data_IF_146987032262
#
_entry.id   IF_146987032262
#
_cell.length_a   1.000
_cell.length_b   1.000
_cell.length_c   1.000
_cell.angle_alpha   90.00
_cell.angle_beta   90.00
_cell.angle_gamma   90.00
#
_symmetry.space_group_name_H-M   'P 1'
#
loop_
_entity.id
_entity.type
_entity.pdbx_description
1 polymer ?
#
# COMPACT_ATOMS: atom_id res chain seq x y z
N UNK A 1 -43.19 -13.97 20.97
CA UNK A 1 -43.69 -12.73 19.73
C UNK A 1 -42.70 -11.32 19.77
N UNK A 2 -42.12 -11.13 18.98
CA UNK A 2 -41.74 -9.97 18.52
C UNK A 2 -40.22 -9.24 19.47
N UNK A 3 -39.24 -9.72 18.93
CA UNK A 3 -38.34 -8.77 19.10
C UNK A 3 -37.03 -9.26 18.46
N UNK A 4 -37.34 -9.75 16.89
CA UNK A 4 -36.58 -10.15 16.41
C UNK A 4 -36.73 -9.76 14.56
N UNK A 5 -37.62 -8.90 14.45
CA UNK A 5 -37.89 -8.40 13.23
C UNK A 5 -37.65 -6.66 12.63
N UNK A 6 -36.78 -5.96 13.46
CA UNK A 6 -36.47 -4.77 13.43
C UNK A 6 -34.95 -4.36 12.89
N UNK A 7 -34.83 -5.02 12.52
CA UNK A 7 -32.94 -4.72 11.57
C UNK A 7 -33.58 -5.26 9.96
N UNK A 8 -34.31 -4.35 9.56
CA UNK A 8 -35.04 -3.67 8.03
C UNK A 8 -34.07 -2.71 7.81
N UNK A 9 -33.15 -3.71 6.13
CA UNK A 9 -32.49 -3.03 5.63
C UNK A 9 -32.63 -1.72 5.73
N UNK A 10 -31.65 -1.07 6.37
CA UNK A 10 -30.88 0.12 6.43
C UNK A 10 -29.07 0.35 6.09
N UNK A 11 -28.60 -0.52 5.42
CA UNK A 11 -27.16 0.13 4.80
C UNK A 11 -26.42 -0.38 3.49
N UNK A 12 -27.89 -0.47 2.53
CA UNK A 12 -27.66 -0.54 0.92
C UNK A 12 -27.79 0.69 0.37
N UNK A 13 -28.22 1.72 1.18
CA UNK A 13 -28.07 2.94 0.74
C UNK A 13 -26.24 3.92 0.84
N UNK A 14 -25.64 3.07 1.10
CA UNK A 14 -23.87 3.61 1.18
C UNK A 14 -23.25 3.41 0.19
N UNK A 15 -24.07 3.03 -1.38
CA UNK A 15 -23.43 2.44 -2.20
C UNK A 15 -23.36 3.36 -3.89
N UNK A 16 -23.46 4.65 -2.52
CA UNK A 16 -23.14 5.88 -3.72
C UNK A 16 -21.58 6.19 -3.63
N UNK A 17 -20.93 5.39 -4.71
CA UNK A 17 -19.40 5.76 -5.13
C UNK A 17 -18.51 4.83 -5.84
N UNK A 18 -19.22 3.96 -5.67
CA UNK A 18 -18.09 2.95 -6.66
C UNK A 18 -18.99 2.88 -8.18
N UNK A 19 -18.00 3.17 -9.31
CA UNK A 19 -18.62 3.02 -10.37
C UNK A 19 -18.38 1.74 -11.03
N UNK A 20 -19.58 1.13 -11.89
CA UNK A 20 -19.87 0.17 -12.28
C UNK A 20 -18.77 -0.53 -12.89
N UNK A 21 -18.55 -2.29 -13.16
CA UNK A 21 -17.59 -2.20 -13.81
C UNK A 21 -17.43 -2.15 -15.39
N UNK A 22 -16.73 -1.92 -15.89
CA UNK A 22 -16.53 -1.84 -17.62
C UNK A 22 -14.71 -1.99 -17.82
N UNK A 23 -14.51 -1.91 -19.16
CA UNK A 23 -13.53 -2.47 -19.95
C UNK A 23 -12.17 -2.25 -19.24
N UNK A 24 -12.37 -0.49 -18.46
CA UNK A 24 -11.04 0.10 -18.21
C UNK A 24 -11.15 0.53 -16.78
N UNK A 25 -11.74 0.24 -16.02
CA UNK A 25 -11.74 0.24 -14.40
C UNK A 25 -12.00 -1.11 -13.44
N UNK A 26 -11.46 -1.89 -13.95
CA UNK A 26 -11.69 -3.19 -13.47
C UNK A 26 -11.11 -3.37 -12.13
N UNK A 27 -9.78 -2.45 -11.87
CA UNK A 27 -9.02 -2.69 -10.84
C UNK A 27 -9.42 -1.51 -9.85
N UNK A 28 -9.53 -0.22 -9.66
CA UNK A 28 -10.55 0.15 -9.08
C UNK A 28 -11.94 -0.28 -8.43
N UNK A 29 -12.61 -1.06 -9.04
CA UNK A 29 -13.76 -1.78 -8.73
C UNK A 29 -13.46 -2.70 -8.14
N UNK A 30 -12.50 -3.31 -8.80
CA UNK A 30 -11.89 -5.19 -7.76
C UNK A 30 -11.56 -4.55 -5.90
N UNK A 31 -10.78 -3.20 -6.41
CA UNK A 31 -10.49 -2.94 -4.81
C UNK A 31 -11.35 -2.28 -3.91
N UNK A 32 -12.54 -1.39 -4.64
CA UNK A 32 -13.56 -1.24 -3.79
C UNK A 32 -14.82 -2.17 -3.75
N UNK A 33 -14.98 -3.24 -4.47
CA UNK A 33 -15.61 -4.23 -4.02
C UNK A 33 -15.24 -5.29 -2.60
N UNK A 34 -13.83 -5.57 -2.57
CA UNK A 34 -12.69 -5.80 -1.71
C UNK A 34 -13.58 -5.28 -0.44
N UNK A 35 -12.85 -3.84 -0.40
CA UNK A 35 -12.94 -2.73 0.78
C UNK A 35 -14.36 -2.78 1.28
N UNK A 36 -15.13 -2.76 0.06
CA UNK A 36 -16.56 -2.88 0.93
C UNK A 36 -17.26 -3.62 1.83
N UNK A 37 -17.09 -4.65 1.30
CA UNK A 37 -16.85 -6.08 1.64
C UNK A 37 -16.48 -6.78 2.94
N UNK A 38 -14.54 -6.16 3.15
CA UNK A 38 -14.39 -6.47 4.36
C UNK A 38 -14.85 -5.45 5.56
N UNK A 39 -14.82 -3.97 5.21
CA UNK A 39 -15.82 -3.15 5.76
C UNK A 39 -17.24 -4.43 6.65
N UNK A 40 -17.60 -5.29 6.28
CA UNK A 40 -19.04 -5.62 6.23
C UNK A 40 -18.78 -7.61 7.10
N UNK A 41 -17.22 -7.46 7.49
CA UNK A 41 -16.78 -9.37 7.76
C UNK A 41 -17.29 -9.72 6.56
N UNK A 42 -17.77 -9.42 4.83
CA UNK A 42 -18.12 -10.55 4.50
C UNK A 42 -17.44 -10.88 3.14
N UNK A 43 -15.47 -10.56 3.28
CA UNK A 43 -14.48 -10.44 2.57
C UNK A 43 -14.35 -12.24 1.96
N UNK A 44 -14.50 -12.78 3.18
CA UNK A 44 -14.14 -14.65 3.42
C UNK A 44 -14.92 -15.20 2.60
N UNK A 45 -16.09 -14.76 2.20
CA UNK A 45 -17.47 -15.05 1.21
C UNK A 45 -16.61 -14.97 -0.54
N UNK A 46 -15.64 -14.36 -0.39
CA UNK A 46 -14.82 -14.06 -1.88
C UNK A 46 -13.83 -15.22 -2.07
N UNK A 47 -12.91 -15.25 -0.93
CA UNK A 47 -11.57 -15.78 -0.85
C UNK A 47 -11.44 -17.13 -0.99
N UNK A 48 -12.43 -17.38 0.25
CA UNK A 48 -12.96 -19.09 0.87
C UNK A 48 -13.30 -19.80 -0.71
N UNK A 49 -12.94 -20.97 -1.18
CA UNK A 49 -13.69 -21.72 -1.79
C UNK A 49 -14.71 -22.25 -0.95
N UNK A 50 -15.89 -22.47 -1.70
CA UNK A 50 -17.00 -22.95 -1.27
C UNK A 50 -17.13 -24.21 -0.82
N UNK A 51 -16.91 -24.30 0.87
CA UNK A 51 -16.96 -25.05 1.67
C UNK A 51 -18.13 -26.21 1.75
N UNK A 52 -18.19 -27.18 1.47
CA UNK A 52 -19.54 -28.22 1.58
C UNK A 52 -20.28 -28.05 2.59
N UNK A 53 -19.44 -27.77 3.82
CA UNK A 53 -20.07 -28.11 5.11
C UNK A 53 -21.02 -26.74 5.63
N UNK A 54 -20.18 -25.58 5.15
CA UNK A 54 -21.87 -24.43 5.87
C UNK A 54 -23.09 -24.36 5.42
N UNK A 55 -24.13 -25.00 5.39
CA UNK A 55 -25.30 -25.32 5.73
C UNK A 55 -26.03 -24.66 6.81
N UNK A 56 -25.73 -23.66 7.25
CA UNK A 56 -25.97 -22.85 8.61
C UNK A 56 -26.90 -21.65 7.41
N UNK A 57 -27.82 -20.95 7.81
CA UNK A 57 -28.92 -19.97 7.27
C UNK A 57 -28.25 -18.79 7.25
N UNK A 58 -27.54 -18.24 8.16
CA UNK A 58 -26.55 -17.36 7.90
C UNK A 58 -25.40 -16.94 7.25
N UNK A 59 -24.90 -18.38 6.70
CA UNK A 59 -23.82 -18.51 5.71
C UNK A 59 -24.32 -18.08 4.66
N UNK A 60 -25.65 -18.60 4.15
CA UNK A 60 -26.32 -18.90 2.77
C UNK A 60 -27.19 -17.36 2.74
N UNK A 61 -27.14 -16.29 3.90
CA UNK A 61 -27.91 -15.12 3.66
C UNK A 61 -26.61 -14.14 3.53
N UNK A 62 -25.80 -14.70 4.22
CA UNK A 62 -24.00 -14.10 3.96
C UNK A 62 -23.94 -14.14 1.82
N UNK A 63 -24.26 -15.90 1.09
CA UNK A 63 -23.67 -16.13 0.26
C UNK A 63 -24.29 -14.89 -0.45
N UNK A 64 -25.58 -15.05 -0.21
CA UNK A 64 -26.50 -13.91 -1.10
C UNK A 64 -26.60 -12.64 -1.16
N UNK A 65 -26.25 -11.80 0.09
CA UNK A 65 -25.54 -10.77 0.28
C UNK A 65 -24.01 -9.96 -0.98
N UNK A 66 -23.51 -11.15 -0.70
CA UNK A 66 -22.08 -11.36 -1.65
C UNK A 66 -22.59 -11.21 -3.11
N UNK A 67 -23.46 -12.13 -3.19
CA UNK A 67 -23.63 -12.25 -4.67
C UNK A 67 -24.06 -11.13 -5.26
N UNK A 68 -25.35 -10.74 -4.43
CA UNK A 68 -25.90 -9.26 -5.23
C UNK A 68 -25.24 -8.46 -5.42
N UNK A 69 -24.33 -7.84 -4.22
CA UNK A 69 -23.17 -7.10 -3.88
C UNK A 69 -22.41 -6.63 -5.15
N UNK A 70 -21.86 -8.07 -6.04
CA UNK A 70 -21.40 -8.30 -7.16
C UNK A 70 -21.79 -7.80 -8.41
N UNK A 71 -22.96 -8.43 -8.75
CA UNK A 71 -23.84 -8.15 -9.11
C UNK A 71 -24.02 -6.62 -9.59
N UNK A 72 -24.72 -5.88 -8.79
CA UNK A 72 -25.23 -4.52 -8.70
C UNK A 72 -24.64 -3.88 -9.41
N UNK A 73 -23.04 -4.61 -8.88
CA UNK A 73 -21.52 -3.16 -9.73
C UNK A 73 -21.32 -3.57 -10.72
N UNK A 74 -22.06 -4.47 -11.70
CA UNK A 74 -21.63 -4.72 -12.71
C UNK A 74 -22.53 -3.77 -13.96
N UNK A 75 -21.81 -3.32 -15.36
CA UNK A 75 -22.59 -2.87 -15.63
C UNK A 75 -23.21 -4.06 -16.92
N UNK A 76 -24.40 -3.44 -17.78
CA UNK A 76 -25.39 -4.58 -18.17
C UNK A 76 -24.19 -5.38 -19.27
N UNK A 77 -23.11 -4.87 -19.66
CA UNK A 77 -22.37 -5.73 -20.99
C UNK A 77 -21.93 -6.87 -20.03
N UNK A 78 -20.85 -6.50 -18.61
CA UNK A 78 -20.45 -7.23 -18.26
C UNK A 78 -21.18 -8.56 -17.39
N UNK A 79 -22.67 -7.69 -16.70
CA UNK A 79 -23.93 -8.49 -16.07
C UNK A 79 -23.80 -9.62 -17.49
N UNK A 80 -24.59 -9.58 -18.62
CA UNK A 80 -25.09 -10.64 -19.69
C UNK A 80 -23.54 -11.69 -19.55
N UNK A 81 -22.44 -11.34 -19.31
CA UNK A 81 -21.40 -12.01 -20.06
C UNK A 81 -20.84 -12.56 -18.51
N UNK A 82 -21.31 -12.31 -17.59
CA UNK A 82 -20.57 -13.39 -16.12
C UNK A 82 -21.90 -14.09 -15.70
N UNK A 83 -22.83 -12.87 -15.61
CA UNK A 83 -24.11 -13.81 -14.86
C UNK A 83 -24.78 -14.67 -15.41
N UNK A 84 -24.73 -16.01 -15.46
CA UNK A 84 -25.36 -17.33 -16.53
C UNK A 84 -26.46 -17.97 -15.63
N UNK A 85 -26.45 -17.88 -14.10
CA UNK A 85 -27.44 -18.42 -13.34
C UNK A 85 -27.82 -18.07 -12.20
N UNK A 86 -29.12 -17.81 -11.59
CA UNK A 86 -29.58 -17.57 -10.25
C UNK A 86 -28.62 -17.83 -9.13
N UNK A 87 -28.22 -19.21 -9.10
CA UNK A 87 -27.86 -20.19 -8.04
C UNK A 87 -25.95 -19.89 -8.03
N UNK A 88 -25.46 -19.44 -8.84
CA UNK A 88 -24.15 -19.24 -8.84
C UNK A 88 -23.50 -19.07 -7.47
N UNK A 89 -22.28 -19.68 -7.49
CA UNK A 89 -21.31 -19.30 -6.09
C UNK A 89 -20.53 -17.61 -6.10
N UNK A 90 -20.98 -16.93 -5.48
CA UNK A 90 -20.24 -15.67 -5.20
C UNK A 90 -18.33 -15.50 -5.79
N UNK A 91 -17.94 -16.76 -4.89
CA UNK A 91 -16.50 -17.10 -5.16
C UNK A 91 -16.41 -17.26 -6.54
N UNK A 92 -17.43 -18.17 -7.58
CA UNK A 92 -16.93 -19.00 -8.51
C UNK A 92 -17.19 -17.01 -9.60
N UNK A 93 -18.47 -16.87 -9.57
CA UNK A 93 -18.80 -15.68 -10.14
C UNK A 93 -17.22 -14.34 -9.95
N UNK A 94 -16.86 -13.99 -9.08
CA UNK A 94 -15.83 -13.11 -8.96
C UNK A 94 -13.85 -13.80 -9.40
N UNK A 95 -14.01 -14.92 -9.14
CA UNK A 95 -12.89 -15.69 -10.19
C UNK A 95 -13.15 -15.39 -11.56
N UNK A 96 -14.33 -15.63 -12.10
CA UNK A 96 -14.76 -16.11 -13.73
C UNK A 96 -14.12 -14.52 -14.24
N UNK A 97 -14.55 -13.03 -13.33
CA UNK A 97 -14.35 -11.48 -13.69
C UNK A 97 -12.98 -11.60 -13.69
N UNK A 98 -12.32 -11.87 -12.38
CA UNK A 98 -11.07 -11.77 -12.14
C UNK A 98 -9.60 -12.54 -13.50
N UNK A 99 -10.48 -13.68 -13.96
CA UNK A 99 -9.54 -14.56 -14.90
C UNK A 99 -9.77 -13.84 -16.22
N UNK A 100 -10.98 -13.06 -16.42
CA UNK A 100 -11.22 -12.24 -17.46
C UNK A 100 -10.50 -11.18 -18.05
N UNK A 101 -10.11 -10.67 -17.01
CA UNK A 101 -9.51 -9.41 -16.78
C UNK A 101 -8.10 -9.33 -16.89
N UNK A 102 -7.80 -10.67 -15.65
CA UNK A 102 -6.43 -11.58 -15.53
C UNK A 102 -5.56 -11.70 -16.84
N UNK A 103 -6.55 -12.32 -17.58
CA UNK A 103 -5.97 -12.97 -18.98
C UNK A 103 -5.95 -11.65 -19.96
N UNK A 104 -6.77 -10.47 -19.82
CA UNK A 104 -6.35 -9.45 -20.34
C UNK A 104 -5.37 -8.39 -19.89
N UNK A 105 -4.55 -9.01 -18.69
CA UNK A 105 -3.59 -7.60 -17.82
C UNK A 105 -2.73 -7.19 -18.63
N UNK A 106 -2.00 -7.61 -19.69
CA UNK A 106 -0.84 -7.06 -20.30
C UNK A 106 -1.48 -5.40 -21.13
N UNK A 107 -2.27 -5.62 -21.10
CA UNK A 107 -3.02 -3.93 -21.79
C UNK A 107 -3.22 -3.64 -21.01
N UNK A 108 -4.31 -3.88 -20.11
CA UNK A 108 -4.75 -3.34 -19.20
C UNK A 108 -3.57 -2.63 -17.88
N UNK A 109 -3.08 -3.49 -17.71
CA UNK A 109 -1.40 -3.12 -16.69
C UNK A 109 -0.80 -1.81 -17.71
N UNK A 110 -0.81 -1.89 -19.24
CA UNK A 110 -0.14 -1.44 -19.80
C UNK A 110 -0.85 0.54 -20.18
N UNK A 111 -1.84 0.06 -20.22
CA UNK A 111 -3.22 1.12 -19.99
C UNK A 111 -3.28 2.37 -18.65
N UNK A 112 -3.25 1.48 -17.60
CA UNK A 112 -2.74 2.29 -16.72
C UNK A 112 -1.47 2.56 -16.00
N UNK A 113 -0.12 1.56 -16.41
CA UNK A 113 1.27 2.12 -16.36
C UNK A 113 0.94 3.60 -17.30
N UNK A 114 0.66 3.40 -18.33
CA UNK A 114 1.15 5.09 -19.50
C UNK A 114 -0.15 6.03 -19.06
N UNK A 115 -1.02 5.75 -18.47
CA UNK A 115 -2.06 7.36 -17.81
C UNK A 115 -1.19 7.66 -16.54
N UNK A 116 -0.68 6.94 -15.85
CA UNK A 116 -0.35 7.14 -14.89
C UNK A 116 1.31 7.42 -14.22
N UNK A 117 2.02 6.98 -15.21
CA UNK A 117 3.15 7.31 -15.23
C UNK A 117 3.55 8.40 -16.12
N UNK A 118 2.47 9.10 -16.68
CA UNK A 118 2.53 10.50 -17.09
C UNK A 118 3.04 11.20 -15.69
N UNK A 119 2.72 11.23 -14.54
CA UNK A 119 3.28 11.96 -13.56
C UNK A 119 4.78 12.86 -13.86
N UNK A 120 4.72 13.74 -14.64
CA UNK A 120 5.36 14.74 -14.80
C UNK A 120 5.81 15.30 -13.34
N UNK A 121 6.87 15.16 -12.83
CA UNK A 121 7.38 16.16 -11.58
C UNK A 121 7.34 17.88 -12.11
N UNK A 122 7.10 18.56 -11.44
CA UNK A 122 7.21 19.84 -12.00
C UNK A 122 8.41 20.33 -11.92
N UNK A 123 8.83 21.14 -12.76
CA UNK A 123 10.32 21.68 -12.82
C UNK A 123 10.93 22.62 -11.96
N UNK A 124 9.68 22.98 -11.20
CA UNK A 124 10.36 23.92 -9.83
C UNK A 124 9.89 22.71 -8.83
N UNK A 125 10.37 23.45 -7.55
CA UNK A 125 10.20 22.47 -6.20
C UNK A 125 8.69 22.32 -5.85
N UNK A 126 7.83 23.67 -6.01
CA UNK A 126 6.37 23.34 -6.07
C UNK A 126 5.57 22.63 -6.65
N UNK A 127 5.00 21.66 -5.56
CA UNK A 127 3.95 20.76 -6.02
C UNK A 127 4.74 19.28 -6.00
N UNK A 128 6.13 19.65 -5.90
CA UNK A 128 7.07 18.33 -5.81
C UNK A 128 6.28 17.08 -4.65
N UNK A 129 6.25 17.61 -3.62
CA UNK A 129 5.47 16.70 -2.68
C UNK A 129 3.82 15.99 -2.78
N UNK A 130 3.20 16.43 -3.75
CA UNK A 130 1.91 16.30 -4.44
C UNK A 130 1.95 15.15 -5.05
N UNK A 131 3.16 15.54 -6.46
CA UNK A 131 4.07 14.54 -7.32
C UNK A 131 4.57 12.94 -6.68
N UNK A 132 4.93 13.12 -5.16
CA UNK A 132 5.29 12.18 -4.84
C UNK A 132 4.44 11.83 -3.99
N UNK A 133 3.53 12.13 -3.58
CA UNK A 133 2.47 11.50 -3.03
C UNK A 133 1.48 10.58 -3.51
N UNK A 134 1.04 11.35 -4.88
CA UNK A 134 0.46 11.03 -5.82
C UNK A 134 1.10 9.53 -6.52
N UNK A 135 2.10 9.45 -6.52
CA UNK A 135 3.02 8.65 -7.14
C UNK A 135 2.97 7.39 -5.88
N UNK A 136 3.15 7.73 -4.63
CA UNK A 136 2.93 6.62 -3.82
C UNK A 136 1.84 6.04 -3.63
N UNK A 137 1.02 6.44 -3.74
CA UNK A 137 -0.36 6.32 -3.51
C UNK A 137 -0.48 5.11 -4.70
N UNK A 138 -0.38 5.59 -6.55
CA UNK A 138 -0.19 4.76 -7.20
C UNK A 138 0.82 3.41 -7.42
N UNK A 139 1.85 3.48 -6.57
CA UNK A 139 2.59 2.33 -6.34
C UNK A 139 1.50 1.43 -5.38
N UNK A 140 1.91 1.59 -4.05
CA UNK A 140 0.66 1.07 -3.63
C UNK A 140 -0.64 0.36 -3.60
N UNK A 141 -1.24 1.20 -5.16
CA UNK A 141 -2.33 0.43 -6.01
C UNK A 141 -1.68 -0.45 -6.50
N UNK A 142 -0.91 -0.80 -7.74
CA UNK A 142 0.29 -1.55 -8.26
C UNK A 142 0.39 -2.68 -7.32
N UNK A 143 0.85 -2.66 -6.25
CA UNK A 143 1.60 -3.47 -5.52
C UNK A 143 0.63 -4.73 -4.97
N UNK A 144 -0.56 -3.93 -4.76
CA UNK A 144 -1.53 -4.98 -4.73
C UNK A 144 -2.62 -5.67 -5.85
N UNK A 145 -1.98 -4.92 -6.87
CA UNK A 145 -2.96 -5.23 -7.98
C UNK A 145 -2.26 -6.88 -8.53
N UNK A 146 -0.95 -6.38 -8.51
CA UNK A 146 0.12 -7.77 -9.05
C UNK A 146 1.48 -8.13 -8.00
N UNK A 147 0.81 -8.76 -6.80
CA UNK A 147 1.95 -9.16 -6.00
C UNK A 147 2.55 -9.85 -6.69
N UNK A 148 2.71 -10.56 -7.70
CA UNK A 148 3.87 -11.50 -8.69
C UNK A 148 4.52 -10.83 -9.32
N UNK A 149 4.28 -9.46 -9.81
CA UNK A 149 5.16 -8.67 -10.53
C UNK A 149 5.93 -8.20 -9.68
N UNK A 150 5.82 -7.59 -8.46
CA UNK A 150 6.48 -6.86 -7.38
C UNK A 150 6.59 -7.79 -6.32
N UNK A 151 6.78 -9.28 -6.23
CA UNK A 151 7.40 -10.38 -5.42
C UNK A 151 8.49 -10.29 -5.68
N UNK A 152 9.39 -9.93 -7.26
CA UNK A 152 10.86 -9.87 -7.59
C UNK A 152 11.45 -7.96 -6.89
N UNK A 153 12.29 -8.58 -5.75
CA UNK A 153 12.39 -7.04 -5.41
C UNK A 153 13.50 -5.98 -6.42
N UNK A 154 14.03 -6.70 -7.57
CA UNK A 154 14.03 -6.18 -8.92
C UNK A 154 13.47 -5.45 -9.85
N UNK A 155 12.05 -5.25 -9.62
CA UNK A 155 10.93 -4.39 -9.91
C UNK A 155 10.56 -2.75 -8.86
N UNK A 156 10.73 -3.25 -8.04
CA UNK A 156 10.90 -2.31 -6.47
C UNK A 156 12.36 -1.53 -6.87
N UNK A 157 13.72 -2.57 -7.30
CA UNK A 157 14.61 -1.22 -7.29
C UNK A 157 14.76 -0.53 -9.10
N UNK A 158 14.34 -1.41 -9.75
CA UNK A 158 14.11 -0.64 -11.26
C UNK A 158 13.32 0.68 -11.05
N UNK A 159 11.93 0.86 -10.54
CA UNK A 159 11.35 1.78 -9.79
C UNK A 159 11.91 2.80 -8.94
N UNK A 160 12.62 2.50 -8.22
CA UNK A 160 13.38 3.76 -7.17
C UNK A 160 14.36 4.19 -8.13
N UNK A 161 14.93 3.43 -9.21
CA UNK A 161 15.98 4.31 -10.62
C UNK A 161 15.14 5.09 -10.70
N UNK A 162 14.05 4.67 -11.53
CA UNK A 162 13.09 5.48 -12.69
C UNK A 162 12.84 6.70 -11.79
N UNK A 163 12.69 6.88 -10.21
CA UNK A 163 12.28 7.92 -10.09
C UNK A 163 13.41 9.17 -10.03
N UNK A 164 14.10 8.36 -9.41
CA UNK A 164 15.84 8.99 -9.32
C UNK A 164 15.67 9.69 -10.59
N UNK A 165 15.67 9.38 -12.14
CA UNK A 165 15.73 9.52 -13.17
C UNK A 165 14.95 10.81 -13.24
N UNK A 166 13.60 10.52 -12.64
CA UNK A 166 12.57 11.68 -13.38
C UNK A 166 12.79 12.93 -11.87
N UNK A 167 12.98 12.61 -10.79
CA UNK A 167 13.58 14.00 -9.83
C UNK A 167 13.98 15.37 -10.89
N UNK A 168 13.10 16.56 -10.15
CA UNK A 168 13.58 17.96 -11.02
C UNK A 168 15.12 18.52 -10.68
N UNK A 169 15.83 19.08 -11.89
CA UNK A 169 16.91 19.18 -11.57
C UNK A 169 17.53 19.85 -10.06
N UNK A 170 16.34 20.47 -9.39
CA UNK A 170 16.52 21.16 -8.10
C UNK A 170 16.46 19.95 -6.95
N UNK A 171 16.45 19.09 -7.29
CA UNK A 171 16.52 17.89 -6.67
C UNK A 171 17.75 16.50 -7.10
N UNK A 172 18.60 17.11 -8.07
CA UNK A 172 19.44 16.41 -8.34
C UNK A 172 20.83 15.62 -7.31
N UNK A 173 21.07 16.66 -6.28
CA UNK A 173 22.19 16.33 -5.08
C UNK A 173 21.38 15.29 -4.40
N UNK A 174 20.39 14.60 -4.05
CA UNK A 174 19.63 13.51 -3.73
C UNK A 174 19.83 12.65 -4.37
N UNK A 175 19.56 12.59 -6.34
CA UNK A 175 19.75 11.42 -6.62
C UNK A 175 21.77 11.05 -6.47
N UNK A 176 22.63 12.25 -6.27
CA UNK A 176 23.70 11.86 -6.45
C UNK A 176 24.15 11.39 -5.24
N UNK A 177 22.95 11.90 -3.66
CA UNK A 177 23.83 10.84 -2.83
C UNK A 177 23.53 9.90 -2.18
N UNK A 178 22.06 9.42 -2.87
CA UNK A 178 21.19 8.40 -2.67
C UNK A 178 22.41 7.29 -4.34
N UNK A 179 23.01 8.01 -4.97
CA UNK A 179 24.05 6.84 -5.90
C UNK A 179 24.82 6.64 -5.01
N UNK A 180 25.96 7.29 -4.43
CA UNK A 180 26.71 7.27 -3.46
C UNK A 180 26.54 6.44 -2.48
N UNK A 181 25.75 6.39 -2.15
CA UNK A 181 24.92 5.90 -0.46
C UNK A 181 25.12 4.23 -1.54
N UNK A 182 24.36 3.73 -2.28
CA UNK A 182 24.54 2.19 -3.07
C UNK A 182 25.56 2.18 -3.27
N UNK A 183 26.58 2.73 -4.02
CA UNK A 183 28.10 2.55 -3.94
C UNK A 183 29.01 2.19 -3.08
N UNK A 184 28.39 2.64 -1.66
CA UNK A 184 29.33 2.36 -0.93
C UNK A 184 28.77 1.33 0.34
N UNK A 185 27.35 0.98 0.39
CA UNK A 185 26.92 0.06 0.82
C UNK A 185 25.94 -1.23 0.28
N UNK A 186 25.88 -0.67 -1.24
CA UNK A 186 25.66 -2.05 -2.04
C UNK A 186 23.65 -2.39 -1.78
N UNK A 187 23.40 -1.72 -0.91
CA UNK A 187 21.66 -1.53 -0.68
C UNK A 187 21.11 -0.50 -1.42
N UNK A 188 20.17 -0.75 -2.31
CA UNK A 188 19.13 -0.11 -3.44
C UNK A 188 18.32 0.15 -2.12
N UNK A 189 18.02 1.39 -2.28
CA UNK A 189 17.11 1.96 -1.13
C UNK A 189 15.61 1.97 -1.57
N UNK A 190 14.41 1.01 -0.77
CA UNK A 190 13.07 1.16 -1.29
C UNK A 190 12.71 2.56 -1.80
N UNK A 191 11.13 2.34 -2.43
CA UNK A 191 10.78 3.68 -2.86
C UNK A 191 10.53 4.27 -2.03
N UNK A 192 10.31 4.00 -0.84
CA UNK A 192 9.50 4.67 0.41
C UNK A 192 10.96 4.93 1.19
N UNK A 193 11.75 4.78 1.00
CA UNK A 193 13.04 5.30 1.83
C UNK A 193 13.79 6.45 0.56
N UNK A 194 13.15 6.25 -0.34
CA UNK A 194 13.76 7.32 -1.40
C UNK A 194 12.95 8.27 -1.28
N UNK A 195 11.87 8.47 -0.83
CA UNK A 195 10.50 9.34 -0.71
C UNK A 195 10.86 10.13 -0.08
N UNK A 196 11.23 9.57 1.40
CA UNK A 196 11.67 10.18 2.73
C UNK A 196 13.11 10.77 2.42
N UNK A 197 13.96 10.38 1.66
CA UNK A 197 14.96 11.44 1.60
C UNK A 197 14.92 12.74 0.88
N UNK A 198 13.87 12.28 -0.33
CA UNK A 198 13.23 13.56 -1.08
C UNK A 198 12.67 14.59 -0.27
N UNK A 199 12.06 14.36 0.49
CA UNK A 199 10.82 14.91 1.38
C UNK A 199 11.79 15.65 2.29
N UNK A 200 12.34 15.13 2.80
CA UNK A 200 13.42 15.99 3.68
C UNK A 200 14.36 16.78 3.56
N UNK A 201 14.73 16.34 2.01
CA UNK A 201 15.55 17.40 1.35
C UNK A 201 14.16 19.08 0.86
N UNK A 202 13.15 18.46 0.58
CA UNK A 202 12.71 19.73 0.32
C UNK A 202 12.45 20.41 1.25
N UNK A 203 12.00 20.15 2.44
CA UNK A 203 11.78 20.42 4.22
C UNK A 203 13.24 21.51 4.55
N UNK A 204 14.56 20.79 3.92
CA UNK A 204 16.36 21.94 4.10
C UNK A 204 15.37 22.68 3.28
N UNK A 205 15.44 22.75 1.85
CA UNK A 205 14.99 23.62 0.53
C UNK A 205 14.23 25.12 1.08
N UNK A 206 13.08 25.04 1.76
CA UNK A 206 12.00 25.70 2.68
C UNK A 206 12.68 27.23 3.28
N UNK A 207 14.06 26.98 3.79
CA UNK A 207 14.25 28.47 3.89
C UNK A 207 14.30 28.64 5.44
N UNK A 208 12.64 27.94 6.39
CA UNK A 208 12.58 28.23 7.48
C UNK A 208 14.02 27.53 8.36
N UNK A 209 14.41 28.63 9.36
CA UNK A 209 15.47 27.23 10.21
C UNK A 209 14.80 26.68 10.88
N UNK A 210 13.85 26.54 11.16
CA UNK A 210 12.56 25.65 12.20
C UNK A 210 12.53 24.17 11.55
N UNK A 211 12.61 24.16 10.23
CA UNK A 211 11.85 23.15 9.18
C UNK A 211 13.34 22.35 8.98
N UNK A 212 14.29 22.87 8.45
CA UNK A 212 15.92 22.62 8.04
C UNK A 212 16.25 21.88 9.72
N UNK A 213 16.07 22.52 10.58
CA UNK A 213 16.87 21.48 11.96
C UNK A 213 15.59 20.54 12.40
N UNK A 214 14.37 20.30 12.01
CA UNK A 214 13.00 19.02 11.79
C UNK A 214 13.18 18.29 10.86
N UNK A 215 13.78 18.46 9.89
CA UNK A 215 14.60 17.95 8.92
C UNK A 215 15.79 16.86 9.10
N UNK A 216 16.79 17.91 10.03
CA UNK A 216 18.27 17.10 10.55
C UNK A 216 17.64 15.79 11.83
N UNK A 217 16.98 16.57 12.98
CA UNK A 217 16.27 15.54 13.67
C UNK A 217 16.00 14.23 12.93
N UNK A 218 14.42 14.10 11.87
CA UNK A 218 14.10 13.14 11.50
C UNK A 218 14.86 12.41 10.79
N UNK A 219 16.02 13.07 10.42
CA UNK A 219 17.08 11.79 9.86
C UNK A 219 18.23 11.22 10.23
N UNK A 220 18.29 12.11 11.70
CA UNK A 220 19.31 10.45 12.92
C UNK A 220 17.93 10.05 13.44
N UNK A 221 18.11 8.70 12.95
CA UNK A 221 17.48 7.45 13.98
C UNK A 221 17.34 7.56 15.49
N UNK A 222 16.34 7.45 15.79
CA UNK A 222 16.35 7.87 17.32
C UNK A 222 17.82 7.05 18.05
N UNK A 223 18.54 8.09 18.48
CA UNK A 223 20.42 7.43 18.64
C UNK A 223 19.77 6.88 20.10
N UNK A 224 19.99 5.65 19.75
CA UNK A 224 19.92 4.45 20.86
C UNK A 224 20.19 4.85 22.14
N UNK A 225 19.45 4.79 23.19
CA UNK A 225 19.59 5.87 24.34
C UNK A 225 21.21 5.59 25.07
N UNK A 226 21.67 5.97 24.98
CA UNK A 226 23.03 5.72 25.09
C UNK A 226 23.37 6.32 26.44
N UNK A 227 24.15 5.24 27.79
CA UNK A 227 24.66 5.49 28.63
C UNK A 227 25.55 6.21 28.58
N UNK A 228 25.63 7.26 29.27
CA UNK A 228 26.64 8.44 29.26
C UNK A 228 27.38 9.40 30.97
N UNK A 229 28.22 9.34 30.58
CA UNK A 229 29.13 10.13 32.15
C UNK A 229 28.91 9.23 33.44
N UNK A 230 29.17 7.98 32.90
CA UNK A 230 29.52 7.16 34.15
C UNK A 230 27.80 6.61 34.75
N UNK A 231 26.92 7.02 34.13
CA UNK A 231 25.31 6.89 34.32
C UNK A 231 24.84 6.01 33.39
N UNK A 232 24.54 4.57 34.02
CA UNK A 232 23.34 3.97 33.03
C UNK A 232 22.10 4.72 32.81
N UNK A 233 21.63 4.56 31.71
CA UNK A 233 20.43 4.67 30.80
C UNK A 233 19.46 3.52 31.13
N UNK A 234 17.67 3.80 32.08
CA UNK A 234 16.77 2.63 32.09
C UNK A 234 16.54 1.99 30.89
N UNK A 235 16.50 3.06 30.00
CA UNK A 235 16.13 2.91 28.20
C UNK A 235 17.03 2.44 27.47
N UNK A 236 18.14 1.96 28.21
CA UNK A 236 19.04 1.30 27.09
C UNK A 236 18.66 -0.43 26.58
N UNK A 237 19.51 -0.45 25.80
CA UNK A 237 19.11 -2.29 25.57
C UNK A 237 20.03 -3.16 25.94
N UNK A 238 20.72 -2.54 27.21
CA UNK A 238 21.33 -3.78 28.39
C UNK A 238 20.76 -3.37 29.71
N UNK A 239 21.22 -4.43 30.93
CA UNK A 239 21.24 -4.45 31.97
C UNK A 239 21.31 -3.51 32.68
N UNK A 240 21.43 -2.72 34.08
CA UNK A 240 22.82 -1.68 34.92
C UNK A 240 23.67 -2.39 34.83
N UNK A 241 23.45 -4.00 35.26
CA UNK A 241 24.78 -4.68 35.60
C UNK A 241 25.63 -5.19 35.02
N UNK A 242 25.49 -4.61 33.51
CA UNK A 242 26.25 -4.68 32.34
C UNK A 242 26.52 -3.52 31.04
N UNK A 243 26.40 -2.76 32.34
CA UNK A 243 26.99 -1.12 31.41
C UNK A 243 27.96 -0.75 31.64
N UNK A 244 28.51 -1.36 30.67
CA UNK A 244 30.29 -0.17 30.68
C UNK A 244 30.97 1.26 31.44
N UNK A 245 29.69 1.66 30.93
CA UNK A 245 29.76 3.03 31.43
C UNK A 245 30.22 2.96 33.17
N UNK A 246 29.06 2.13 33.79
CA UNK A 246 29.02 1.83 35.20
C UNK A 246 30.50 0.70 35.93
N UNK A 247 30.47 -0.19 34.84
CA UNK A 247 31.59 -1.18 35.05
C UNK A 247 32.68 -1.49 33.55
N UNK A 248 33.47 0.09 33.50
CA UNK A 248 34.50 -0.13 32.63
C UNK A 248 35.13 -1.66 32.33
N UNK A 249 35.48 -2.00 33.88
CA UNK A 249 36.43 -3.51 33.81
C UNK A 249 35.69 -4.36 32.78
N UNK A 250 34.57 -4.17 32.83
CA UNK A 250 33.94 -5.44 32.03
C UNK A 250 34.32 -5.24 30.25
N UNK A 251 34.30 -4.31 29.92
CA UNK A 251 34.60 -3.95 28.85
C UNK A 251 35.79 -4.72 27.57
N UNK A 252 36.86 -5.32 28.94
CA UNK A 252 38.38 -5.73 28.51
C UNK A 252 37.85 -7.29 27.98
N UNK A 253 36.86 -7.56 28.88
CA UNK A 253 36.59 -9.42 28.55
C UNK A 253 35.91 -9.40 27.06
N UNK A 254 35.69 -8.27 26.47
CA UNK A 254 34.69 -8.43 25.02
C UNK A 254 35.67 -8.33 23.73
N UNK A 255 36.88 -8.15 24.18
CA UNK A 255 38.09 -7.41 23.30
C UNK A 255 38.95 -9.24 22.38
#
# INVERSE_FOLDING_TARGET
MSELSNQSISSLSDIQGLEKLNSSNFFSWQWGIISSLGMRNLRDILIEPPNSIKINPIYLKKKEMVYYFIVGHLDNENYNKFVSDEDEEPHNLWNNIKEHYASSSGENIASHFGKRFSIKFPPSSSGLSEAISSFCSTLKLFRGLSPSLFAADIMVQVLAFYILWLLPETCRHVSTAVFHSIKVSAKIPTVEELFKEVELDILRQSGNEDQASLALQLRSEPKKDLCHKGKHNPLSNHSESECFQLFPEKREAYH
#
